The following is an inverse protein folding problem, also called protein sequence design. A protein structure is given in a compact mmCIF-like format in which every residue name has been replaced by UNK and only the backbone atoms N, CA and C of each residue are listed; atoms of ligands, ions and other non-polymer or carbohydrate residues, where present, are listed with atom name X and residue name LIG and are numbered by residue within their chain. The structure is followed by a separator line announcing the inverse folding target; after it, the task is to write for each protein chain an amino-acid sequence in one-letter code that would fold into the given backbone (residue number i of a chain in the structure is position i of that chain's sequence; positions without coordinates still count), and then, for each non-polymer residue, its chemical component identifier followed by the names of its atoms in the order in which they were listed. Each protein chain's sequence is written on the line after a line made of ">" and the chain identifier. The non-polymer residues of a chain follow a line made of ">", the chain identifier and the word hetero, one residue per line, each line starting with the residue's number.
data_IF_197317455109
#
_entry.id   IF_197317455109
#
_cell.length_a   1.000
_cell.length_b   1.000
_cell.length_c   1.000
_cell.angle_alpha   90.00
_cell.angle_beta   90.00
_cell.angle_gamma   90.00
#
_symmetry.space_group_name_H-M   'P 1'
#
loop_
_entity.id
_entity.type
_entity.pdbx_description
1 polymer ?
#
# COMPACT_ATOMS: atom_id res chain seq x y z
N UNK A 1 -33.53 21.93 -31.60
CA UNK A 1 -33.33 23.01 -31.00
C UNK A 1 -34.52 23.20 -29.65
N UNK A 2 -33.50 22.70 -28.47
CA UNK A 2 -33.99 22.17 -27.17
C UNK A 2 -33.48 23.21 -26.36
N UNK A 3 -34.31 24.28 -25.87
CA UNK A 3 -34.30 25.38 -24.63
C UNK A 3 -33.95 24.07 -23.04
N UNK A 4 -32.30 25.06 -23.50
CA UNK A 4 -31.95 24.40 -21.91
C UNK A 4 -32.19 25.98 -21.08
N UNK A 5 -32.99 25.91 -20.25
CA UNK A 5 -33.19 26.79 -18.83
C UNK A 5 -32.27 27.04 -18.30
N UNK A 6 -31.44 28.58 -18.20
CA UNK A 6 -30.64 28.90 -16.96
C UNK A 6 -31.23 28.81 -15.04
N UNK A 7 -30.11 27.96 -14.59
CA UNK A 7 -29.98 27.30 -13.45
C UNK A 7 -29.84 28.69 -12.49
N UNK A 8 -30.55 29.06 -11.29
CA UNK A 8 -30.89 30.36 -10.84
C UNK A 8 -29.65 30.09 -9.90
N UNK A 9 -28.62 31.21 -9.73
CA UNK A 9 -28.21 31.19 -8.61
C UNK A 9 -28.09 31.01 -6.84
N UNK A 10 -28.69 30.95 -6.67
CA UNK A 10 -29.63 29.94 -5.11
C UNK A 10 -29.26 28.56 -5.11
N UNK A 11 -28.98 27.95 -6.38
CA UNK A 11 -29.09 26.44 -6.26
C UNK A 11 -26.90 26.25 -6.24
N UNK A 12 -26.73 27.14 -7.52
CA UNK A 12 -24.91 26.85 -6.92
C UNK A 12 -24.74 27.19 -5.91
N UNK A 13 -25.25 28.01 -4.99
CA UNK A 13 -24.67 28.35 -3.48
C UNK A 13 -25.25 27.35 -2.28
N UNK A 14 -26.35 26.26 -2.32
CA UNK A 14 -26.97 25.37 -1.66
C UNK A 14 -25.71 23.83 -1.76
N UNK A 15 -25.36 23.66 -3.28
CA UNK A 15 -24.71 22.74 -3.78
C UNK A 15 -22.76 22.97 -2.93
N UNK A 16 -22.69 24.41 -2.61
CA UNK A 16 -21.02 24.92 -1.74
C UNK A 16 -21.52 24.12 -0.13
N UNK A 17 -22.25 24.02 0.57
CA UNK A 17 -22.33 24.29 1.61
C UNK A 17 -23.34 23.17 2.61
N UNK A 18 -23.45 22.08 1.81
CA UNK A 18 -24.05 20.69 2.10
C UNK A 18 -22.94 19.89 1.91
N UNK A 19 -22.72 19.61 3.18
CA UNK A 19 -22.14 18.69 3.71
C UNK A 19 -20.72 18.52 5.02
N UNK A 20 -20.96 18.42 6.06
CA UNK A 20 -20.27 18.20 6.90
C UNK A 20 -19.24 17.15 6.32
N UNK A 21 -17.71 17.61 7.13
CA UNK A 21 -16.66 16.79 6.64
C UNK A 21 -16.62 15.64 6.43
N UNK A 22 -17.21 14.44 7.50
CA UNK A 22 -16.94 13.06 7.93
C UNK A 22 -18.14 12.41 6.89
N UNK A 23 -19.31 12.82 6.05
CA UNK A 23 -19.65 12.00 5.05
C UNK A 23 -18.70 11.38 3.57
N UNK A 24 -18.00 12.34 3.87
CA UNK A 24 -17.17 11.55 2.20
C UNK A 24 -15.65 10.88 3.04
N UNK A 25 -15.68 9.79 1.87
CA UNK A 25 -14.58 9.21 1.86
C UNK A 25 -12.97 9.32 2.51
N UNK A 26 -12.30 10.72 2.05
CA UNK A 26 -11.83 11.46 1.74
C UNK A 26 -11.70 12.38 3.24
N UNK A 27 -12.74 12.78 4.04
CA UNK A 27 -13.19 13.39 5.11
C UNK A 27 -13.01 12.09 6.28
N UNK A 28 -13.23 11.32 6.27
CA UNK A 28 -13.42 9.86 7.30
C UNK A 28 -11.52 9.24 7.27
N UNK A 29 -10.61 9.42 6.01
CA UNK A 29 -9.78 9.05 5.85
C UNK A 29 -8.57 10.20 6.38
N UNK A 30 -8.95 11.09 6.55
CA UNK A 30 -8.38 12.52 7.04
C UNK A 30 -8.06 12.05 8.64
N UNK A 31 -9.87 12.22 8.99
CA UNK A 31 -9.64 11.97 10.43
C UNK A 31 -9.17 11.33 10.76
N UNK A 32 -9.27 10.06 10.40
CA UNK A 32 -8.03 8.91 10.87
C UNK A 32 -6.69 8.92 10.81
N UNK A 33 -6.06 9.80 9.65
CA UNK A 33 -4.53 10.52 10.28
C UNK A 33 -4.26 11.33 11.22
N UNK A 34 -5.27 12.45 11.40
CA UNK A 34 -5.33 13.02 12.20
C UNK A 34 -5.25 12.38 13.75
N UNK A 35 -5.97 11.79 14.01
CA UNK A 35 -6.06 10.89 14.64
C UNK A 35 -4.85 10.41 15.08
N UNK A 36 -4.36 9.28 14.08
CA UNK A 36 -3.10 8.47 14.59
C UNK A 36 -2.03 9.62 14.77
N UNK A 37 -1.88 10.94 14.11
CA UNK A 37 -0.93 11.62 14.23
C UNK A 37 -0.97 12.03 16.14
N UNK A 38 -2.13 12.52 16.66
CA UNK A 38 -2.31 12.43 17.78
C UNK A 38 -1.98 11.73 18.81
N UNK A 39 -2.42 10.08 18.64
CA UNK A 39 -2.19 9.09 19.10
C UNK A 39 -0.45 8.95 19.26
N UNK A 40 0.23 9.01 18.02
CA UNK A 40 1.62 9.03 18.02
C UNK A 40 2.29 9.89 18.97
N UNK A 41 2.18 11.08 18.42
CA UNK A 41 2.13 12.16 19.51
C UNK A 41 2.41 11.67 21.01
N UNK A 42 1.14 11.38 21.91
CA UNK A 42 0.68 11.39 22.84
C UNK A 42 1.55 10.07 22.58
N UNK A 43 1.57 8.70 22.47
CA UNK A 43 2.43 7.85 22.58
C UNK A 43 3.84 8.06 23.08
N UNK A 44 4.72 8.75 22.58
CA UNK A 44 5.87 9.22 22.43
C UNK A 44 6.37 10.29 23.80
N UNK A 45 5.00 10.74 24.05
CA UNK A 45 5.04 11.43 25.34
C UNK A 45 5.02 10.79 26.50
N UNK A 46 4.04 10.03 26.34
CA UNK A 46 3.35 8.93 27.78
C UNK A 46 4.45 8.15 28.06
N UNK A 47 5.62 7.39 26.72
CA UNK A 47 6.35 6.65 26.91
C UNK A 47 7.38 7.03 26.91
N UNK A 48 8.01 8.03 27.08
CA UNK A 48 9.27 8.84 27.80
C UNK A 48 8.87 9.71 29.44
N UNK A 49 7.17 9.74 29.24
CA UNK A 49 6.92 10.18 30.85
C UNK A 49 6.46 9.02 31.96
N UNK A 50 6.43 7.41 31.30
CA UNK A 50 6.36 6.50 32.02
C UNK A 50 7.67 5.58 31.92
N UNK A 51 8.26 5.76 31.09
CA UNK A 51 9.38 4.85 30.92
C UNK A 51 9.39 3.78 30.23
N UNK A 52 8.23 3.73 29.49
CA UNK A 52 7.44 2.31 28.99
C UNK A 52 8.51 2.80 27.26
N UNK A 53 9.42 1.92 26.97
CA UNK A 53 9.95 1.39 25.37
C UNK A 53 9.06 1.23 24.97
N UNK A 54 7.53 0.07 25.27
CA UNK A 54 6.51 -0.63 24.35
C UNK A 54 5.63 0.83 23.86
N UNK A 55 5.70 1.77 24.29
CA UNK A 55 4.33 2.98 24.29
C UNK A 55 5.35 3.70 23.38
N UNK A 56 6.69 4.07 23.63
CA UNK A 56 7.45 5.02 23.26
C UNK A 56 7.25 4.56 21.75
N UNK A 57 7.52 2.88 21.37
CA UNK A 57 7.88 2.13 20.14
C UNK A 57 6.42 2.72 19.56
N UNK A 58 5.00 2.07 20.11
CA UNK A 58 3.93 2.39 18.97
C UNK A 58 3.62 3.40 18.76
N UNK A 59 4.14 4.53 19.37
CA UNK A 59 4.27 6.12 19.13
C UNK A 59 5.09 6.59 17.95
N UNK A 60 6.05 5.83 18.35
CA UNK A 60 7.39 6.23 17.00
C UNK A 60 6.86 5.39 15.74
N UNK A 61 6.33 3.78 15.92
CA UNK A 61 6.14 3.09 14.79
C UNK A 61 5.03 3.80 14.24
N UNK A 62 4.05 4.15 14.71
CA UNK A 62 2.99 4.99 13.69
C UNK A 62 3.18 6.34 13.20
N UNK A 63 4.21 6.97 13.68
CA UNK A 63 4.10 8.03 13.15
C UNK A 63 5.30 8.12 12.17
N UNK A 64 6.24 6.75 12.04
CA UNK A 64 6.84 6.53 10.81
C UNK A 64 6.07 5.63 9.58
N UNK A 65 4.96 4.93 9.82
CA UNK A 65 4.22 4.52 9.10
C UNK A 65 3.22 5.51 8.54
N UNK A 66 2.66 6.56 9.33
CA UNK A 66 1.94 7.61 9.16
C UNK A 66 2.66 8.47 8.20
N UNK A 67 3.86 8.67 8.15
CA UNK A 67 4.99 9.57 7.46
C UNK A 67 4.60 8.78 5.95
N UNK A 68 5.27 7.34 5.99
CA UNK A 68 5.60 6.84 4.48
C UNK A 68 3.67 6.65 3.86
N UNK A 69 2.93 6.49 4.61
CA UNK A 69 1.69 6.77 3.94
C UNK A 69 1.20 8.28 3.47
N UNK A 70 2.01 9.23 4.18
CA UNK A 70 2.06 10.31 3.46
C UNK A 70 2.79 10.33 1.85
N UNK A 71 3.84 9.50 1.73
CA UNK A 71 4.73 10.05 0.79
C UNK A 71 4.19 8.86 -0.26
N UNK A 72 3.51 7.94 0.13
CA UNK A 72 3.12 6.99 -1.07
C UNK A 72 1.87 7.70 -1.71
N UNK A 73 0.77 8.21 -0.85
CA UNK A 73 -0.15 9.27 -1.19
C UNK A 73 0.38 10.11 -2.62
N UNK A 74 1.34 10.91 -2.07
CA UNK A 74 2.13 12.46 -3.22
C UNK A 74 2.41 11.15 -4.33
N UNK A 75 3.24 9.98 -3.99
CA UNK A 75 3.52 9.20 -5.17
C UNK A 75 2.00 9.08 -5.76
N UNK A 76 1.63 8.24 -5.77
CA UNK A 76 0.20 8.02 -5.82
C UNK A 76 -0.87 8.89 -6.75
N UNK A 77 -0.70 10.37 -6.52
CA UNK A 77 -1.39 11.43 -6.70
C UNK A 77 0.14 12.27 -7.96
N UNK A 78 1.14 11.63 -7.72
CA UNK A 78 1.87 12.03 -8.79
C UNK A 78 1.80 11.10 -10.34
N UNK A 79 1.67 9.84 -10.17
CA UNK A 79 1.42 8.80 -11.02
C UNK A 79 -0.14 9.33 -12.00
N UNK A 80 -0.91 9.25 -10.76
CA UNK A 80 -2.92 9.84 -11.37
C UNK A 80 -2.88 11.12 -11.90
N UNK A 81 -2.07 12.04 -11.81
CA UNK A 81 -1.72 12.97 -12.70
C UNK A 81 -1.12 13.24 -13.86
N UNK A 82 0.44 12.58 -13.73
CA UNK A 82 0.57 12.06 -15.21
C UNK A 82 -0.28 11.40 -16.25
N UNK A 83 -1.06 10.03 -15.49
CA UNK A 83 -2.22 9.29 -16.75
C UNK A 83 -2.98 10.24 -16.89
N UNK A 84 -4.09 11.27 -16.21
CA UNK A 84 -5.20 11.76 -16.73
C UNK A 84 -4.80 13.13 -17.28
N UNK A 85 -3.74 13.56 -17.85
CA UNK A 85 -3.50 14.66 -18.32
C UNK A 85 -3.10 14.78 -19.65
N UNK A 86 -4.45 13.94 -20.22
CA UNK A 86 -4.45 14.04 -21.75
C UNK A 86 -3.70 15.51 -22.94
N UNK A 87 -3.85 16.59 -21.81
CA UNK A 87 -3.89 17.40 -22.56
C UNK A 87 -2.72 18.67 -22.28
N UNK A 88 -1.30 18.02 -21.47
CA UNK A 88 -0.43 19.04 -20.93
C UNK A 88 0.89 18.33 -21.25
N UNK A 89 1.50 18.39 -22.28
CA UNK A 89 2.93 18.32 -22.80
C UNK A 89 4.05 18.83 -22.58
N UNK A 90 4.42 19.16 -21.23
CA UNK A 90 5.09 19.40 -21.33
C UNK A 90 6.51 18.37 -21.02
N UNK A 91 7.84 19.46 -20.76
CA UNK A 91 9.25 18.79 -21.13
C UNK A 91 9.59 17.30 -20.39
N UNK A 92 8.69 17.25 -19.56
CA UNK A 92 9.31 15.56 -18.63
C UNK A 92 8.83 14.55 -19.22
N UNK A 93 7.44 15.12 -19.61
CA UNK A 93 7.13 13.85 -20.90
C UNK A 93 7.96 12.73 -21.89
N UNK A 94 8.99 13.42 -22.26
CA UNK A 94 10.07 13.81 -22.70
C UNK A 94 11.06 12.44 -23.06
N UNK A 95 11.35 13.17 -21.26
CA UNK A 95 12.59 11.99 -20.32
C UNK A 95 11.84 10.49 -20.01
N UNK A 96 10.44 10.99 -19.49
CA UNK A 96 9.90 9.67 -18.90
C UNK A 96 8.80 9.23 -19.80
N UNK A 97 9.20 8.69 -20.86
CA UNK A 97 8.41 7.95 -21.58
C UNK A 97 7.74 6.62 -21.33
N UNK A 98 8.02 5.63 -20.42
CA UNK A 98 7.33 4.53 -19.32
C UNK A 98 6.69 5.01 -18.06
N UNK A 99 6.33 6.39 -18.01
CA UNK A 99 5.77 7.08 -17.14
C UNK A 99 6.48 6.55 -15.28
N UNK A 100 6.04 7.05 -14.39
CA UNK A 100 6.18 7.05 -12.93
C UNK A 100 6.06 5.59 -11.96
N UNK A 101 5.86 4.62 -12.94
CA UNK A 101 4.89 3.40 -12.40
C UNK A 101 6.02 2.69 -11.18
N UNK A 102 7.34 2.63 -11.91
CA UNK A 102 8.32 2.56 -10.93
C UNK A 102 8.54 2.92 -9.43
N UNK A 103 8.30 4.19 -8.92
CA UNK A 103 8.00 5.04 -7.82
C UNK A 103 7.59 4.00 -7.07
N UNK A 104 6.10 3.46 -7.19
CA UNK A 104 5.08 2.27 -6.41
C UNK A 104 5.60 1.50 -5.77
N UNK A 105 6.58 0.95 -6.51
CA UNK A 105 6.87 -0.58 -5.65
C UNK A 105 8.64 0.17 -4.78
N UNK A 106 9.17 1.00 -5.13
CA UNK A 106 10.07 1.64 -4.66
C UNK A 106 9.24 2.16 -2.82
N UNK A 107 8.60 2.76 -2.80
CA UNK A 107 8.00 3.20 -1.67
C UNK A 107 7.77 2.34 -0.74
N UNK A 108 6.52 1.60 -1.21
CA UNK A 108 6.24 0.28 -0.69
C UNK A 108 7.39 -0.32 -0.16
N UNK A 109 8.55 -0.62 -0.69
CA UNK A 109 9.64 -1.61 -0.35
C UNK A 109 10.45 -0.65 0.80
N UNK A 110 10.37 0.63 0.19
CA UNK A 110 10.92 1.76 1.52
C UNK A 110 10.73 1.38 2.84
N UNK A 111 8.92 1.31 2.60
CA UNK A 111 8.15 1.59 3.96
C UNK A 111 8.40 0.20 4.78
N UNK A 112 8.06 -0.57 4.21
CA UNK A 112 8.37 -1.85 4.30
C UNK A 112 9.75 -2.05 5.24
N UNK A 113 10.90 -1.69 4.82
CA UNK A 113 12.14 -1.70 4.59
C UNK A 113 12.41 -0.95 6.35
N UNK A 114 11.71 0.47 6.43
CA UNK A 114 11.79 1.26 7.43
C UNK A 114 11.52 0.83 8.64
N UNK A 115 10.16 0.15 8.66
CA UNK A 115 9.32 -0.28 9.66
C UNK A 115 10.22 -1.59 10.30
N UNK A 116 10.61 -2.63 9.52
CA UNK A 116 11.27 -3.72 9.91
C UNK A 116 12.28 -3.49 10.82
N UNK A 117 13.54 -2.14 9.98
CA UNK A 117 14.59 -1.43 11.08
C UNK A 117 14.01 -0.82 12.18
N UNK A 118 13.16 -0.20 12.36
CA UNK A 118 12.63 0.32 13.74
C UNK A 118 12.34 -0.88 14.46
N UNK A 119 11.91 -1.98 14.24
CA UNK A 119 11.10 -2.69 15.07
C UNK A 119 12.14 -4.15 15.52
N UNK A 120 13.32 -4.13 14.75
CA UNK A 120 14.67 -5.15 14.86
C UNK A 120 15.15 -4.35 15.67
N UNK A 121 15.20 -3.17 15.41
CA UNK A 121 16.08 -1.76 16.91
C UNK A 121 15.26 -1.94 18.17
N UNK A 122 14.00 -1.78 18.07
CA UNK A 122 13.27 -2.09 19.22
C UNK A 122 13.32 -3.49 20.30
N UNK A 123 13.21 -4.57 18.96
CA UNK A 123 13.60 -5.88 19.99
C UNK A 123 14.95 -6.10 20.51
N UNK A 124 15.76 -5.66 19.92
CA UNK A 124 18.01 -5.27 20.25
C UNK A 124 17.16 -4.87 21.54
N UNK A 125 16.71 -3.85 21.93
CA UNK A 125 16.97 -3.09 22.88
C UNK A 125 15.60 -3.93 23.87
N UNK A 126 14.69 -4.24 23.73
CA UNK A 126 13.78 -5.03 24.28
C UNK A 126 14.66 -6.22 25.29
N UNK A 127 15.23 -7.34 24.07
CA UNK A 127 16.29 -7.97 24.42
C UNK A 127 17.15 -7.85 25.63
N UNK A 128 17.93 -6.81 24.81
CA UNK A 128 19.14 -6.20 25.77
C UNK A 128 18.69 -5.51 27.32
N UNK A 129 17.30 -5.12 27.63
CA UNK A 129 16.76 -4.76 28.71
C UNK A 129 16.56 -5.89 29.61
N UNK A 130 15.90 -7.32 29.42
CA UNK A 130 15.58 -7.66 29.72
C UNK A 130 16.67 -8.79 30.25
N UNK A 131 17.37 -8.76 29.71
CA UNK A 131 19.32 -9.56 30.04
C UNK A 131 19.60 -8.55 31.08
N UNK A 132 18.99 -7.15 31.38
CA UNK A 132 19.99 -6.38 32.01
C UNK A 132 18.77 -5.95 33.33
N UNK A 133 17.96 -7.00 33.82
CA UNK A 133 17.14 -7.29 34.85
C UNK A 133 15.53 -6.24 34.75
N UNK A 134 15.47 -5.94 33.36
CA UNK A 134 14.56 -4.86 33.13
C UNK A 134 14.61 -3.44 33.46
N UNK A 135 13.40 -2.82 33.65
CA UNK A 135 13.50 -1.46 33.89
C UNK A 135 12.34 -0.68 34.65
N UNK A 136 12.80 0.43 35.29
CA UNK A 136 11.23 0.70 35.87
C UNK A 136 10.13 1.32 35.28
N UNK A 137 9.04 1.50 35.39
CA UNK A 137 8.45 1.19 34.48
C UNK A 137 6.81 2.15 35.69
N UNK A 138 6.46 3.94 35.29
CA UNK A 138 5.14 4.29 35.90
C UNK A 138 4.03 3.73 35.21
N UNK A 139 3.49 2.74 36.08
CA UNK A 139 2.39 1.80 35.59
C UNK A 139 0.97 3.18 35.61
N UNK A 140 1.03 3.94 36.23
CA UNK A 140 0.03 4.89 36.20
C UNK A 140 -0.29 5.86 35.05
N UNK A 141 0.92 6.21 34.42
CA UNK A 141 0.96 6.87 33.07
C UNK A 141 0.56 5.69 31.88
N UNK A 142 1.36 4.89 31.86
CA UNK A 142 1.21 3.19 30.85
C UNK A 142 0.27 3.13 30.97
N UNK A 143 -1.07 2.91 32.10
CA UNK A 143 -2.53 2.54 31.80
C UNK A 143 -3.05 3.77 31.45
N UNK A 144 -2.88 5.12 31.87
CA UNK A 144 -3.97 6.38 31.52
C UNK A 144 -3.20 6.48 29.86
N UNK A 145 -2.51 6.00 29.30
CA UNK A 145 -2.10 6.11 28.00
C UNK A 145 -2.52 4.59 27.33
N UNK A 146 -2.39 3.44 27.46
CA UNK A 146 -3.36 2.38 27.11
C UNK A 146 -4.84 2.58 27.25
N UNK A 147 -5.79 3.03 28.19
CA UNK A 147 -6.60 3.51 28.29
C UNK A 147 -7.36 4.50 27.25
N UNK A 148 -6.43 5.74 27.10
CA UNK A 148 -6.96 6.68 26.32
C UNK A 148 -6.64 6.67 24.52
N UNK A 149 -6.35 5.53 24.43
CA UNK A 149 -5.48 4.78 23.02
C UNK A 149 -6.56 3.85 22.68
N UNK A 150 -6.84 3.13 23.63
CA UNK A 150 -7.77 1.83 23.37
C UNK A 150 -9.20 2.63 23.25
N UNK A 151 -9.56 3.33 23.20
CA UNK A 151 -10.75 4.25 23.48
C UNK A 151 -10.50 5.29 22.19
N UNK A 152 -9.66 5.49 21.80
CA UNK A 152 -9.49 6.29 20.46
C UNK A 152 -9.63 5.02 18.98
N UNK A 153 -9.11 4.29 19.21
CA UNK A 153 -9.36 2.75 18.42
C UNK A 153 -10.01 2.22 18.11
N UNK A 154 -10.85 2.13 19.27
CA UNK A 154 -12.39 1.84 19.36
C UNK A 154 -13.56 2.44 18.79
N UNK A 155 -13.09 3.80 18.79
CA UNK A 155 -14.26 4.91 18.38
C UNK A 155 -13.82 5.01 16.88
N UNK A 156 -12.53 5.25 16.60
CA UNK A 156 -11.78 5.35 14.87
C UNK A 156 -12.76 4.01 14.31
N UNK A 157 -12.28 2.86 15.02
CA UNK A 157 -12.99 1.73 13.73
C UNK A 157 -14.04 1.51 14.11
N UNK A 158 -15.18 2.03 15.16
CA UNK A 158 -16.89 2.49 15.07
C UNK A 158 -17.26 2.86 14.07
N UNK A 159 -16.74 4.20 14.37
CA UNK A 159 -17.45 5.44 13.44
C UNK A 159 -16.69 5.28 11.80
N UNK A 160 -15.63 4.54 11.49
CA UNK A 160 -15.05 4.19 10.21
C UNK A 160 -16.06 2.32 9.36
N UNK A 161 -16.04 1.61 10.52
CA UNK A 161 -16.80 0.61 10.31
C UNK A 161 -18.55 1.00 10.35
N UNK A 162 -19.19 2.20 10.81
CA UNK A 162 -20.66 2.83 10.36
C UNK A 162 -19.95 3.53 9.60
N UNK A 163 -19.16 4.57 8.96
CA UNK A 163 -19.43 5.25 7.67
C UNK A 163 -19.32 4.56 6.51
N UNK A 164 -18.04 3.78 6.41
CA UNK A 164 -18.31 2.24 5.58
C UNK A 164 -19.43 1.61 5.21
N UNK A 165 -20.21 1.50 5.96
CA UNK A 165 -21.60 1.08 5.19
C UNK A 165 -22.22 1.41 4.47
N UNK A 166 -22.32 2.67 4.43
CA UNK A 166 -22.96 3.84 3.29
C UNK A 166 -22.22 4.31 1.86
N UNK A 167 -20.49 4.50 2.48
CA UNK A 167 -19.30 4.85 1.57
C UNK A 167 -19.37 3.20 0.63
N UNK A 168 -18.92 2.40 1.14
CA UNK A 168 -18.75 1.00 0.39
C UNK A 168 -17.15 1.28 -0.07
N UNK A 169 -16.70 1.85 0.51
CA UNK A 169 -15.10 2.23 -0.12
C UNK A 169 -14.42 1.07 0.61
N UNK A 170 -13.13 0.33 -0.39
CA UNK A 170 -12.06 -0.77 0.09
C UNK A 170 -11.60 0.25 0.98
N UNK A 171 -10.89 1.36 0.76
CA UNK A 171 -9.94 2.19 1.65
C UNK A 171 -10.20 2.13 3.24
N UNK A 172 -11.51 2.70 3.20
CA UNK A 172 -11.94 2.68 4.95
C UNK A 172 -12.50 1.31 5.39
N UNK A 173 -12.51 0.69 4.51
CA UNK A 173 -12.71 -0.86 4.96
C UNK A 173 -11.36 -1.24 5.49
N UNK A 174 -10.25 -1.15 5.00
CA UNK A 174 -8.62 -1.47 5.15
C UNK A 174 -8.30 -0.76 6.63
N UNK A 175 -9.07 0.67 6.71
CA UNK A 175 -8.38 1.55 7.70
C UNK A 175 -9.40 0.83 8.84
N UNK A 176 -10.34 0.58 8.96
CA UNK A 176 -11.42 0.05 10.09
C UNK A 176 -10.51 -1.05 10.74
N UNK A 177 -10.01 -2.04 10.15
CA UNK A 177 -9.34 -2.91 9.86
C UNK A 177 -7.91 -2.75 10.46
N UNK A 178 -7.25 -1.74 10.36
CA UNK A 178 -6.15 -1.42 10.93
C UNK A 178 -6.65 -0.81 12.32
N UNK A 179 -7.48 -0.33 12.53
CA UNK A 179 -7.86 0.49 14.10
C UNK A 179 -8.40 -0.84 15.09
N UNK A 180 -8.86 -1.65 14.50
CA UNK A 180 -9.23 -2.75 15.19
C UNK A 180 -8.00 -3.69 15.67
N UNK A 181 -7.14 -4.08 14.70
CA UNK A 181 -5.57 -4.38 15.16
C UNK A 181 -4.87 -3.90 15.81
N UNK A 182 -5.11 -2.23 15.94
CA UNK A 182 -4.15 -1.51 16.84
C UNK A 182 -4.92 -1.58 18.19
N UNK A 183 -5.93 -1.26 18.07
CA UNK A 183 -7.07 -1.56 19.60
C UNK A 183 -7.21 -2.90 20.00
N UNK A 184 -6.55 -3.72 19.66
CA UNK A 184 -6.50 -5.47 20.29
C UNK A 184 -5.20 -5.36 20.56
N UNK A 185 -4.11 -4.86 20.01
CA UNK A 185 -2.14 -4.65 20.53
C UNK A 185 -2.68 -4.07 21.75
N UNK A 186 -3.07 -2.53 22.01
CA UNK A 186 -3.07 -1.76 23.19
C UNK A 186 -4.32 -2.53 24.18
N UNK A 187 -5.03 -3.23 23.80
CA UNK A 187 -5.52 -4.06 25.25
C UNK A 187 -5.21 -4.62 25.52
N UNK A 188 -4.03 -5.59 25.06
CA UNK A 188 -3.17 -6.67 24.89
C UNK A 188 -2.13 -5.64 26.37
N UNK A 189 -1.43 -4.33 25.81
CA UNK A 189 -0.96 -3.82 26.54
C UNK A 189 -1.71 -3.48 28.01
N UNK A 190 -2.65 -3.08 27.44
CA UNK A 190 -3.22 -2.44 28.76
C UNK A 190 -3.72 -3.39 30.07
N UNK A 191 -3.67 -4.78 29.63
CA UNK A 191 -3.74 -6.10 30.06
C UNK A 191 -2.43 -6.54 30.77
N UNK A 192 -1.61 -6.70 30.59
CA UNK A 192 0.01 -6.39 30.72
C UNK A 192 0.37 -5.30 31.73
N UNK A 193 -0.27 -4.38 31.42
CA UNK A 193 0.16 -3.06 32.82
C UNK A 193 -0.67 -3.43 34.03
N UNK A 194 -2.17 -3.27 33.86
CA UNK A 194 -2.69 -3.96 35.12
C UNK A 194 -2.83 -4.75 35.49
N UNK A 195 -2.00 -5.88 34.66
CA UNK A 195 -1.44 -6.96 35.48
C UNK A 195 0.01 -6.43 36.31
N UNK A 196 0.46 -6.16 35.83
CA UNK A 196 2.12 -5.55 36.64
C UNK A 196 1.88 -4.48 37.24
N UNK A 197 0.48 -3.37 37.36
CA UNK A 197 0.51 -2.39 38.54
C UNK A 197 -0.28 -3.35 39.89
N UNK A 198 -1.20 -4.21 39.78
CA UNK A 198 -1.62 -5.11 40.48
C UNK A 198 -0.71 -5.99 41.42
N UNK A 199 0.51 -6.47 40.77
CA UNK A 199 1.65 -7.13 41.58
C UNK A 199 2.66 -6.38 42.44
N UNK A 200 2.46 -5.01 42.24
CA UNK A 200 3.41 -4.07 42.96
C UNK A 200 2.81 -4.20 44.66
N UNK A 201 3.91 -4.45 45.10
CA UNK A 201 3.76 -4.90 47.19
C UNK A 201 3.35 -6.28 47.33
N UNK A 202 3.02 -7.14 46.31
CA UNK A 202 2.82 -8.51 46.36
C UNK A 202 4.87 -9.64 46.31
N UNK A 203 4.53 -10.60 46.62
CA UNK A 203 5.36 -11.35 46.49
C UNK A 203 6.28 -11.26 44.95
N UNK A 204 5.25 -11.05 44.16
CA UNK A 204 5.43 -11.56 42.52
C UNK A 204 5.90 -9.96 42.12
N UNK A 205 6.42 -9.56 42.33
CA UNK A 205 6.92 -7.48 42.45
C UNK A 205 8.25 -7.76 41.73
N UNK A 206 9.28 -8.58 41.63
CA UNK A 206 10.34 -8.88 40.39
C UNK A 206 10.00 -9.24 39.39
N UNK A 207 8.69 -9.20 38.85
CA UNK A 207 7.98 -9.39 37.45
C UNK A 207 7.88 -8.21 37.10
N UNK A 208 7.71 -7.12 37.86
CA UNK A 208 7.54 -5.61 37.21
C UNK A 208 8.10 -5.05 36.50
N UNK A 209 9.76 -5.11 36.50
CA UNK A 209 10.40 -4.61 35.60
C UNK A 209 10.36 -5.04 34.57
N UNK A 210 9.91 -6.54 34.07
CA UNK A 210 10.34 -7.02 32.72
C UNK A 210 9.18 -7.36 31.76
N UNK A 211 7.68 -6.66 32.20
CA UNK A 211 6.67 -6.43 31.79
C UNK A 211 6.61 -5.53 30.30
N UNK A 212 7.16 -4.55 30.93
CA UNK A 212 6.97 -3.66 29.46
C UNK A 212 8.47 -4.22 28.63
N UNK A 213 9.54 -4.23 28.70
CA UNK A 213 10.02 -5.10 27.59
C UNK A 213 9.96 -6.50 26.98
N UNK A 214 9.02 -7.15 28.14
CA UNK A 214 8.91 -8.36 27.41
C UNK A 214 7.92 -8.15 26.28
N UNK A 215 6.56 -7.10 26.91
CA UNK A 215 5.61 -6.81 25.93
C UNK A 215 6.03 -6.04 24.99
N UNK A 216 6.57 -5.39 24.74
CA UNK A 216 7.63 -4.87 23.54
C UNK A 216 8.50 -6.13 22.36
N UNK A 217 9.32 -7.29 23.05
CA UNK A 217 10.01 -8.34 22.34
C UNK A 217 8.85 -8.80 21.57
N UNK A 218 7.40 -9.50 22.31
CA UNK A 218 6.49 -10.16 21.71
C UNK A 218 5.69 -9.12 20.34
N UNK A 219 5.63 -7.95 20.77
CA UNK A 219 4.98 -7.09 19.73
C UNK A 219 5.73 -6.65 18.10
N UNK A 220 7.01 -6.30 18.89
CA UNK A 220 7.89 -6.99 17.51
C UNK A 220 8.13 -8.14 16.23
N UNK A 221 8.62 -9.26 17.87
CA UNK A 221 8.18 -10.75 17.06
C UNK A 221 6.96 -10.77 16.22
N UNK A 222 5.87 -10.14 16.56
CA UNK A 222 4.44 -10.47 15.61
C UNK A 222 4.39 -9.31 14.44
N UNK A 223 5.05 -8.27 15.20
CA UNK A 223 4.71 -6.83 13.69
C UNK A 223 6.32 -7.34 12.26
N UNK A 224 7.03 -8.11 12.98
CA UNK A 224 8.49 -8.08 12.11
C UNK A 224 8.40 -8.99 10.36
N UNK A 225 7.60 -9.52 10.83
CA UNK A 225 7.20 -10.35 9.55
C UNK A 225 6.29 -9.89 8.80
N UNK A 226 5.25 -9.17 9.19
CA UNK A 226 4.33 -8.75 8.21
C UNK A 226 4.61 -7.98 6.95
N UNK A 227 5.17 -6.78 6.96
CA UNK A 227 5.69 -6.16 5.83
C UNK A 227 7.06 -6.92 4.92
N UNK A 228 7.55 -8.13 5.35
CA UNK A 228 8.71 -8.72 4.71
C UNK A 228 8.05 -9.28 3.48
N UNK A 229 6.50 -9.68 3.35
CA UNK A 229 6.10 -10.12 1.91
C UNK A 229 5.92 -8.50 1.29
N UNK A 230 5.53 -7.47 1.50
CA UNK A 230 5.73 -6.57 0.82
C UNK A 230 6.71 -6.01 0.52
N UNK A 231 8.15 -6.29 1.35
CA UNK A 231 9.40 -5.66 0.70
C UNK A 231 9.90 -6.87 -0.20
N UNK A 232 9.33 -7.87 -0.26
CA UNK A 232 10.27 -9.23 -1.31
C UNK A 232 8.90 -8.61 -2.59
N UNK A 233 7.73 -8.59 -2.27
CA UNK A 233 6.80 -7.78 -3.82
C UNK A 233 7.73 -6.35 -4.34
N UNK A 234 7.84 -5.84 -3.55
CA UNK A 234 8.57 -4.77 -4.29
C UNK A 234 9.83 -4.69 -4.94
N UNK A 235 10.27 -5.53 -4.53
CA UNK A 235 11.98 -6.04 -5.07
C UNK A 235 11.85 -6.69 -6.20
N UNK A 236 10.78 -7.91 -6.50
CA UNK A 236 10.53 -8.38 -7.41
C UNK A 236 9.58 -7.58 -8.50
N UNK A 237 9.23 -6.54 -8.34
CA UNK A 237 8.06 -5.62 -8.89
C UNK A 237 9.33 -4.48 -9.37
N UNK A 238 10.65 -4.36 -8.85
CA UNK A 238 12.11 -3.57 -9.43
C UNK A 238 12.63 -4.15 -10.18
N UNK A 239 12.56 -5.41 -9.70
CA UNK A 239 13.64 -6.56 -10.92
C UNK A 239 12.75 -7.02 -11.94
N UNK A 240 11.65 -6.51 -12.37
CA UNK A 240 10.87 -6.33 -13.52
C UNK A 240 10.27 -8.06 -13.77
N UNK A 241 10.23 -9.03 -12.93
CA UNK A 241 10.05 -10.24 -12.61
C UNK A 241 8.60 -10.31 -13.30
N UNK A 242 8.24 -11.56 -14.40
CA UNK A 242 7.31 -11.86 -14.95
C UNK A 242 5.97 -12.28 -13.92
N UNK A 243 4.87 -12.11 -13.81
CA UNK A 243 4.17 -13.10 -13.13
C UNK A 243 3.95 -14.24 -13.61
N UNK A 244 3.72 -15.84 -12.99
CA UNK A 244 3.66 -16.57 -13.74
C UNK A 244 2.26 -17.15 -14.44
N UNK A 245 1.23 -16.28 -13.76
CA UNK A 245 0.05 -16.32 -14.90
C UNK A 245 -0.35 -15.76 -15.67
N UNK A 246 0.60 -13.97 -15.85
CA UNK A 246 0.23 -13.81 -16.93
C UNK A 246 1.33 -14.12 -18.04
N UNK A 247 2.47 -14.83 -17.82
CA UNK A 247 3.56 -15.29 -18.56
C UNK A 247 2.90 -16.39 -19.48
N UNK A 248 2.21 -17.35 -18.47
CA UNK A 248 1.69 -18.47 -18.96
C UNK A 248 0.67 -18.27 -20.16
N UNK A 249 -0.43 -17.14 -19.81
CA UNK A 249 -1.53 -16.87 -20.73
C UNK A 249 -1.28 -16.17 -22.19
N UNK A 250 0.05 -15.33 -21.65
CA UNK A 250 0.62 -14.72 -22.88
C UNK A 250 1.13 -15.42 -23.65
N UNK A 251 1.54 -16.55 -23.28
CA UNK A 251 2.61 -17.81 -24.41
C UNK A 251 1.38 -19.02 -24.90
N UNK A 252 0.32 -18.85 -23.87
CA UNK A 252 -1.17 -19.77 -24.46
C UNK A 252 -1.93 -18.47 -25.83
N UNK A 253 -1.80 -17.45 -25.85
CA UNK A 253 -2.39 -16.62 -26.96
C UNK A 253 -1.70 -16.27 -28.00
N UNK A 254 0.16 -16.43 -27.71
CA UNK A 254 0.71 -16.47 -28.93
C UNK A 254 0.90 -17.52 -29.52
N UNK A 255 0.89 -19.31 -28.79
CA UNK A 255 0.92 -20.64 -29.47
C UNK A 255 -0.49 -20.48 -30.58
N UNK A 256 -1.56 -20.35 -30.09
CA UNK A 256 -2.79 -19.82 -30.93
C UNK A 256 -2.51 -18.99 -32.12
N UNK A 257 -2.06 -17.84 -32.09
CA UNK A 257 -1.49 -16.98 -33.00
C UNK A 257 -0.77 -17.76 -34.07
N UNK A 258 0.29 -18.40 -33.54
CA UNK A 258 1.33 -19.16 -34.17
C UNK A 258 0.89 -19.98 -35.29
N UNK A 259 -0.35 -20.52 -34.41
CA UNK A 259 -0.98 -21.66 -35.09
C UNK A 259 -2.09 -21.46 -36.09
N UNK A 260 -3.00 -20.32 -35.77
CA UNK A 260 -3.85 -19.71 -36.58
C UNK A 260 -2.98 -19.08 -38.04
N UNK A 261 -2.22 -18.54 -38.04
CA UNK A 261 -1.54 -17.44 -39.14
C UNK A 261 -0.61 -18.18 -39.79
N UNK A 262 0.00 -19.57 -39.27
CA UNK A 262 0.92 -20.17 -39.86
C UNK A 262 2.37 -19.64 -39.84
N UNK A 263 2.47 -18.72 -39.17
CA UNK A 263 3.88 -17.73 -38.19
C UNK A 263 4.89 -19.28 -37.62
N UNK A 264 6.17 -18.81 -38.28
CA UNK A 264 7.32 -19.92 -37.59
C UNK A 264 7.43 -20.04 -36.21
N UNK A 265 7.52 -18.35 -35.36
CA UNK A 265 8.03 -18.96 -33.97
C UNK A 265 7.50 -17.60 -33.38
N UNK A 266 8.18 -17.29 -31.94
CA UNK A 266 7.77 -15.84 -31.43
C UNK A 266 8.65 -15.81 -30.30
N UNK A 267 8.66 -14.53 -29.62
CA UNK A 267 9.49 -14.36 -28.84
C UNK A 267 8.54 -13.22 -27.95
N UNK A 268 8.53 -13.39 -26.16
CA UNK A 268 7.69 -12.94 -25.94
C UNK A 268 8.62 -12.26 -24.62
N UNK A 269 8.15 -10.91 -24.21
CA UNK A 269 9.70 -10.31 -23.22
C UNK A 269 8.17 -9.66 -22.52
N UNK A 270 8.43 -10.10 -20.86
CA UNK A 270 6.95 -9.83 -20.25
C UNK A 270 7.48 -9.02 -18.91
N UNK A 271 7.44 -8.45 -18.62
CA UNK A 271 7.46 -7.20 -16.80
C UNK A 271 6.37 -7.15 -16.35
N UNK A 272 6.38 -6.66 -15.09
CA UNK A 272 5.75 -6.15 -14.29
C UNK A 272 6.47 -5.21 -13.57
N UNK A 273 5.98 -3.70 -13.46
CA UNK A 273 6.23 -2.56 -12.82
C UNK A 273 5.48 -2.02 -11.77
N UNK A 274 5.53 -2.05 -10.49
CA UNK A 274 3.71 -2.04 -9.73
C UNK A 274 2.53 -2.24 -10.22
N UNK A 275 1.60 -1.72 -10.88
CA UNK A 275 0.54 -1.85 -11.45
C UNK A 275 0.68 -2.25 -12.89
N UNK A 276 1.56 -1.80 -13.42
CA UNK A 276 1.95 -1.75 -14.87
C UNK A 276 2.55 -2.97 -15.45
N UNK A 277 1.79 -3.53 -16.51
CA UNK A 277 1.82 -4.81 -17.20
C UNK A 277 2.85 -4.39 -18.21
N UNK A 278 3.59 -4.63 -19.06
CA UNK A 278 4.15 -4.85 -20.08
C UNK A 278 4.37 -5.79 -20.40
N UNK A 279 4.08 -6.20 -22.31
CA UNK A 279 4.12 -6.92 -23.00
C UNK A 279 4.38 -6.81 -24.25
N UNK A 280 5.44 -7.38 -24.52
CA UNK A 280 6.39 -7.31 -25.92
C UNK A 280 6.44 -8.64 -27.07
N UNK A 281 5.45 -8.88 -27.94
CA UNK A 281 5.19 -9.84 -28.71
C UNK A 281 6.06 -9.81 -29.91
N UNK A 282 6.97 -10.44 -30.50
CA UNK A 282 7.62 -10.89 -32.07
C UNK A 282 7.11 -11.84 -32.10
N UNK A 283 6.19 -11.32 -33.19
CA UNK A 283 6.22 -12.86 -34.59
C UNK A 283 7.28 -12.81 -35.37
N UNK A 284 7.56 -13.87 -35.94
CA UNK A 284 8.50 -14.28 -36.77
C UNK A 284 7.30 -14.91 -37.87
N UNK A 285 7.21 -14.25 -38.75
CA UNK A 285 6.93 -14.83 -39.91
C UNK A 285 7.62 -14.96 -41.27
N UNK A 286 6.72 -15.90 -41.87
CA UNK A 286 7.62 -17.17 -43.25
C UNK A 286 8.25 -15.89 -44.12
N UNK A 287 9.33 -16.15 -44.95
CA UNK A 287 10.01 -14.89 -46.00
C UNK A 287 9.47 -15.41 -46.88
N UNK A 288 8.22 -14.15 -47.96
CA UNK A 288 8.15 -14.23 -49.05
C UNK A 288 6.75 -14.40 -48.83
N UNK A 289 6.17 -13.97 -47.82
CA UNK A 289 4.53 -13.56 -47.28
C UNK A 289 4.20 -12.59 -48.00
N UNK A 290 2.63 -13.18 -49.41
CA UNK A 290 2.30 -11.84 -49.56
C UNK A 290 1.87 -10.80 -48.85
N UNK A 291 2.79 -9.31 -49.57
CA UNK A 291 2.02 -8.11 -49.24
C UNK A 291 0.67 -8.00 -48.95
N UNK A 292 0.28 -7.91 -47.65
CA UNK A 292 -0.72 -7.62 -46.61
C UNK A 292 -0.99 -6.23 -46.44
N UNK A 293 -2.08 -5.70 -46.23
CA UNK A 293 -2.29 -4.20 -45.99
C UNK A 293 -2.16 -4.12 -44.80
N UNK A 294 -1.86 -2.95 -44.07
CA UNK A 294 -1.02 -2.24 -42.79
C UNK A 294 -2.20 -2.76 -41.71
N UNK A 295 -3.94 -2.39 -42.06
CA UNK A 295 -5.09 -2.84 -41.53
C UNK A 295 -5.10 -4.26 -40.79
N UNK A 296 -4.65 -5.12 -41.87
CA UNK A 296 -5.13 -6.82 -41.58
C UNK A 296 -3.62 -7.19 -40.76
N UNK A 297 -2.84 -6.44 -40.83
CA UNK A 297 -1.71 -6.48 -39.68
C UNK A 297 -2.41 -6.12 -38.48
N UNK A 298 -3.14 -5.11 -37.88
CA UNK A 298 -3.43 -4.29 -37.38
C UNK A 298 -4.95 -5.37 -36.41
N UNK A 299 -5.39 -5.36 -37.28
CA UNK A 299 -6.93 -6.40 -36.76
C UNK A 299 -6.17 -8.06 -36.44
N UNK A 300 -4.85 -8.31 -36.63
CA UNK A 300 -4.05 -9.07 -35.99
C UNK A 300 -3.59 -9.44 -34.64
N UNK A 301 -3.07 -7.77 -34.68
CA UNK A 301 -2.95 -6.97 -33.56
C UNK A 301 -4.25 -6.80 -32.27
N UNK A 302 -5.29 -6.41 -32.54
CA UNK A 302 -6.01 -6.57 -31.83
C UNK A 302 -6.63 -7.17 -31.30
N UNK A 303 -7.05 -8.73 -32.18
CA UNK A 303 -7.40 -9.82 -31.82
C UNK A 303 -6.22 -10.84 -30.66
N UNK A 304 -5.21 -10.45 -30.88
CA UNK A 304 -3.96 -10.71 -29.73
C UNK A 304 -4.38 -9.60 -28.16
N UNK A 305 -4.40 -8.66 -28.61
CA UNK A 305 -4.49 -7.57 -27.74
C UNK A 305 -5.94 -7.58 -26.70
N UNK A 306 -7.27 -7.84 -27.42
CA UNK A 306 -8.20 -8.34 -26.62
C UNK A 306 -8.57 -9.62 -25.92
N UNK A 307 -7.55 -11.06 -26.86
CA UNK A 307 -7.16 -12.10 -25.82
C UNK A 307 -6.07 -12.09 -24.66
N UNK A 308 -5.27 -11.34 -24.81
CA UNK A 308 -4.56 -10.78 -24.01
C UNK A 308 -5.14 -10.39 -22.62
N UNK A 309 -6.22 -9.32 -22.87
CA UNK A 309 -7.22 -8.66 -21.80
C UNK A 309 -6.98 -7.61 -22.50
N UNK A 310 -8.18 -6.86 -21.87
CA UNK A 310 -8.95 -5.43 -22.84
C UNK A 310 -8.20 -3.91 -22.19
N UNK A 311 -7.70 -3.25 -23.22
CA UNK A 311 -7.42 -1.76 -22.73
C UNK A 311 -7.43 -1.48 -21.36
N UNK A 312 -5.92 -1.38 -21.09
CA UNK A 312 -6.25 -0.13 -19.24
C UNK A 312 -4.93 0.73 -19.45
N UNK A 313 -5.49 1.19 -18.82
CA UNK A 313 -4.33 2.39 -18.44
C UNK A 313 -2.92 1.74 -18.07
N UNK A 314 -2.85 0.98 -16.98
CA UNK A 314 -1.60 -0.10 -16.79
C UNK A 314 -1.35 -0.91 -17.62
N UNK A 315 -1.65 -1.23 -19.03
CA UNK A 315 -1.11 -1.92 -19.97
C UNK A 315 -0.13 -1.52 -21.07
N UNK A 316 0.70 -1.58 -21.17
CA UNK A 316 1.76 -1.70 -22.70
C UNK A 316 1.99 -2.49 -23.00
N UNK A 317 1.57 -3.09 -24.23
CA UNK A 317 1.54 -3.74 -25.74
C UNK A 317 1.96 -3.99 -26.98
N UNK A 318 3.43 -4.13 -27.28
CA UNK A 318 3.48 -3.98 -28.37
C UNK A 318 3.83 -4.93 -29.18
N UNK A 319 3.37 -5.54 -30.29
CA UNK A 319 3.51 -6.62 -30.96
C UNK A 319 3.67 -6.09 -32.56
N UNK A 320 4.92 -6.83 -32.42
CA UNK A 320 5.77 -6.99 -33.84
C UNK A 320 5.57 -7.90 -34.83
N UNK A 321 5.60 -8.02 -35.92
CA UNK A 321 6.01 -9.14 -36.84
C UNK A 321 6.99 -9.01 -37.82
N UNK A 322 8.04 -9.78 -37.92
CA UNK A 322 8.96 -9.37 -38.63
C UNK A 322 9.47 -11.13 -39.63
N UNK A 323 10.36 -10.73 -40.56
CA UNK A 323 10.54 -12.39 -41.20
C UNK A 323 12.13 -12.47 -40.97
N UNK A 324 12.78 -11.99 -39.92
CA UNK A 324 13.83 -11.48 -39.80
C UNK A 324 14.25 -11.61 -38.27
N UNK A 325 14.45 -13.13 -37.58
CA UNK A 325 14.44 -13.46 -36.39
C UNK A 325 15.51 -12.77 -35.63
N UNK A 326 16.53 -12.13 -35.81
CA UNK A 326 17.42 -11.03 -35.44
C UNK A 326 16.34 -9.77 -34.65
N UNK A 327 15.26 -9.33 -35.28
CA UNK A 327 14.52 -8.33 -34.63
C UNK A 327 13.85 -8.82 -33.52
N UNK A 328 13.94 -10.24 -33.26
CA UNK A 328 12.96 -10.63 -32.23
C UNK A 328 13.97 -10.98 -30.71
N UNK A 329 14.80 -11.61 -31.40
CA UNK A 329 16.37 -11.51 -29.74
C UNK A 329 16.80 -10.51 -29.34
#
# INVERSE_FOLDING_TARGET
>A
MTYTRPTTPRESMRQRFQGSSMQTEQGVLRASIMVTLLISAFGITFGILSGSFSIAFDGIYALVDASMSVLALIVANLIASYTSSRAAAGPLRARFSTGFWHLEPIVLGLNGVLLVAVSVYALVNAIGSLLAGGHALEFDFAIVYAVVTLAACTAMAMLETKANRSIKSDFVALDAKAWIMSGGITAALLVAFCGGYLVQGTRLEWISPYIDPAVLALVCAVIIPLPVSNIRQALTDILLVAPDDLTAHVHEVAKGVLKDYGFLSYRAYIAKVGRAKQVELYFIVPTGLPPRRVEEWDAIRDRIGDAIGHESPDRWLTIAFTADPAWAD
#
